data_IF_021326584365
#
_entry.id   IF_021326584365
#
_cell.length_a   1.000
_cell.length_b   1.000
_cell.length_c   1.000
_cell.angle_alpha   90.00
_cell.angle_beta   90.00
_cell.angle_gamma   90.00
#
_symmetry.space_group_name_H-M   'P 1'
#
loop_
_entity.id
_entity.type
_entity.pdbx_description
1 polymer ?
#
# COMPACT_ATOMS: atom_id res chain seq x y z
N UNK A 1 -18.84 4.79 38.08
CA UNK A 1 -19.65 3.73 37.78
C UNK A 1 -19.45 2.73 38.88
N UNK A 2 -20.58 1.83 39.61
CA UNK A 2 -20.29 1.16 40.38
C UNK A 2 -20.54 0.01 39.06
N UNK A 3 -19.24 -1.25 40.38
CA UNK A 3 -19.10 -2.55 39.73
C UNK A 3 -20.59 -3.40 39.65
N UNK A 4 -20.72 -4.26 38.59
CA UNK A 4 -21.69 -5.26 38.84
C UNK A 4 -21.44 -6.39 39.55
N UNK A 5 -22.36 -7.61 39.58
CA UNK A 5 -21.97 -8.45 40.59
C UNK A 5 -20.93 -9.37 40.08
N UNK A 6 -20.00 -10.14 40.87
CA UNK A 6 -19.13 -10.73 40.35
C UNK A 6 -19.25 -11.96 39.46
N UNK A 7 -18.54 -12.38 38.81
CA UNK A 7 -18.79 -13.12 37.72
C UNK A 7 -17.66 -14.32 38.14
N UNK A 8 -17.61 -15.79 38.58
CA UNK A 8 -16.64 -16.64 38.42
C UNK A 8 -16.56 -17.02 37.06
N UNK A 9 -14.89 -17.59 36.86
CA UNK A 9 -14.97 -17.23 35.37
C UNK A 9 -13.80 -18.58 35.38
N UNK A 10 -13.60 -19.80 34.71
CA UNK A 10 -12.48 -21.08 34.47
C UNK A 10 -11.70 -20.99 33.24
N UNK A 11 -10.93 -20.62 33.47
CA UNK A 11 -9.67 -20.83 32.68
C UNK A 11 -9.13 -21.88 32.58
N UNK A 12 -8.42 -22.14 31.43
CA UNK A 12 -7.70 -23.49 31.28
C UNK A 12 -6.00 -23.09 31.85
N UNK A 13 -5.30 -23.92 32.35
CA UNK A 13 -4.26 -23.72 33.48
C UNK A 13 -3.33 -23.05 32.45
N UNK A 14 -3.20 -22.96 31.06
CA UNK A 14 -2.11 -22.32 30.51
C UNK A 14 -2.06 -21.26 30.04
N UNK A 15 -3.75 -20.97 29.78
CA UNK A 15 -4.41 -19.60 29.64
C UNK A 15 -4.21 -18.60 30.76
N UNK A 16 -4.68 -19.16 31.71
CA UNK A 16 -4.38 -18.62 33.28
C UNK A 16 -2.92 -17.89 33.17
N UNK A 17 -2.07 -18.54 32.90
CA UNK A 17 -0.70 -18.75 33.12
C UNK A 17 -0.07 -17.54 32.37
N UNK A 18 -0.67 -17.13 31.11
CA UNK A 18 -0.23 -16.26 30.00
C UNK A 18 -0.59 -15.09 30.27
N UNK A 19 -2.01 -15.07 30.79
CA UNK A 19 -2.66 -13.58 31.45
C UNK A 19 -2.13 -13.06 32.64
N UNK A 20 -1.90 -13.86 33.44
CA UNK A 20 -1.12 -13.84 35.16
C UNK A 20 0.23 -12.70 34.36
N UNK A 21 1.22 -13.26 33.56
CA UNK A 21 2.12 -12.96 33.49
C UNK A 21 2.07 -11.40 32.84
N UNK A 22 1.26 -11.55 31.83
CA UNK A 22 0.42 -9.99 31.59
C UNK A 22 0.02 -8.93 31.89
N UNK A 23 -0.59 -9.37 32.93
CA UNK A 23 -1.51 -8.86 33.96
C UNK A 23 0.05 -8.21 34.87
N UNK A 24 0.77 -8.80 35.72
CA UNK A 24 2.27 -8.86 36.48
C UNK A 24 2.41 -7.25 35.47
N UNK A 25 3.27 -8.04 33.97
CA UNK A 25 4.02 -7.16 33.33
C UNK A 25 3.31 -5.45 33.17
N UNK A 26 1.98 -5.18 32.95
CA UNK A 26 0.84 -4.11 33.31
C UNK A 26 1.20 -3.72 35.05
N UNK A 27 1.38 -4.25 35.71
CA UNK A 27 1.10 -4.23 37.04
C UNK A 27 0.27 -3.81 37.88
N UNK A 28 -1.26 -5.20 37.47
CA UNK A 28 -2.30 -5.07 37.93
C UNK A 28 -2.28 -6.66 38.18
N UNK A 29 -3.93 -6.50 38.88
CA UNK A 29 -4.12 -7.88 39.00
C UNK A 29 -4.78 -8.68 38.12
N UNK A 30 -4.70 -9.89 38.05
CA UNK A 30 -5.45 -10.82 36.87
C UNK A 30 -6.95 -10.23 36.57
N UNK A 31 -7.72 -10.37 37.73
CA UNK A 31 -9.32 -10.34 37.60
C UNK A 31 -9.37 -8.26 37.01
N UNK A 32 -8.21 -7.25 37.55
CA UNK A 32 -8.28 -6.02 37.08
C UNK A 32 -8.31 -5.94 35.37
N UNK A 33 -7.20 -6.92 35.07
CA UNK A 33 -6.71 -6.88 33.93
C UNK A 33 -7.85 -7.83 32.66
N UNK A 34 -8.38 -8.48 33.09
CA UNK A 34 -9.35 -9.34 32.44
C UNK A 34 -11.11 -8.66 32.35
N UNK A 35 -11.42 -7.98 33.47
CA UNK A 35 -12.37 -6.90 33.20
C UNK A 35 -12.05 -6.01 31.90
N UNK A 36 -10.69 -4.95 32.28
CA UNK A 36 -10.25 -4.07 31.48
C UNK A 36 -10.45 -4.65 29.85
N UNK A 37 -9.72 -6.03 29.94
CA UNK A 37 -9.26 -6.80 28.60
C UNK A 37 -11.18 -6.95 27.94
N UNK A 38 -11.91 -7.23 28.58
CA UNK A 38 -13.07 -7.68 28.55
C UNK A 38 -14.31 -6.18 28.49
N UNK A 39 -13.88 -5.23 28.93
CA UNK A 39 -14.32 -3.81 28.68
C UNK A 39 -14.03 -3.67 27.45
N UNK A 40 -12.61 -3.75 26.88
CA UNK A 40 -11.91 -3.26 25.88
C UNK A 40 -12.25 -3.91 24.08
N UNK A 41 -12.25 -5.53 24.87
CA UNK A 41 -12.56 -6.13 23.14
C UNK A 41 -13.86 -6.03 22.30
N UNK A 42 -14.87 -5.15 23.07
CA UNK A 42 -15.63 -4.81 21.85
C UNK A 42 -15.29 -3.75 20.80
N UNK A 43 -13.77 -3.83 20.78
CA UNK A 43 -13.45 -2.38 19.34
C UNK A 43 -12.98 -4.08 18.65
N UNK A 44 -12.21 -4.54 18.55
CA UNK A 44 -11.54 -5.93 18.15
C UNK A 44 -11.92 -6.20 16.58
N UNK A 45 -13.24 -6.51 16.82
CA UNK A 45 -14.03 -7.52 16.03
C UNK A 45 -14.74 -5.94 14.75
N UNK A 46 -14.95 -4.84 15.85
CA UNK A 46 -15.46 -3.94 14.97
C UNK A 46 -14.19 -3.01 14.17
N UNK A 47 -13.22 -3.14 14.81
CA UNK A 47 -11.36 -2.50 13.81
C UNK A 47 -11.58 -3.56 12.32
N UNK A 48 -11.41 -5.10 12.77
CA UNK A 48 -11.21 -5.92 11.84
C UNK A 48 -11.99 -5.96 10.97
N UNK A 49 -13.48 -5.89 11.09
CA UNK A 49 -14.54 -5.66 10.44
C UNK A 49 -14.03 -4.02 9.33
N UNK A 50 -13.92 -2.78 10.17
CA UNK A 50 -13.37 -1.59 9.47
C UNK A 50 -11.93 -2.08 8.50
N UNK A 51 -11.36 -2.86 8.74
CA UNK A 51 -9.84 -2.85 8.12
C UNK A 51 -10.27 -3.99 7.16
N UNK A 52 -10.98 -4.42 7.05
CA UNK A 52 -11.35 -5.69 6.06
C UNK A 52 -12.49 -4.54 4.92
N UNK A 53 -13.39 -3.29 5.41
CA UNK A 53 -13.42 -2.59 4.42
C UNK A 53 -12.63 -2.08 3.50
N UNK A 54 -11.67 -1.24 4.96
CA UNK A 54 -10.38 -0.40 4.20
C UNK A 54 -9.68 -1.36 2.94
N UNK A 55 -9.32 -2.37 2.83
CA UNK A 55 -8.56 -3.40 2.18
C UNK A 55 -9.28 -3.65 1.26
N UNK A 56 -10.59 -4.39 0.96
CA UNK A 56 -11.77 -4.39 0.37
C UNK A 56 -11.67 -3.08 -1.13
N UNK A 57 -11.58 -1.87 -0.28
CA UNK A 57 -11.77 -0.51 -0.62
C UNK A 57 -10.47 -0.01 -1.98
N UNK A 58 -9.71 -0.74 -0.88
CA UNK A 58 -8.26 -0.40 -1.55
C UNK A 58 -7.90 -1.16 -2.69
N UNK A 59 -8.56 -2.50 -2.78
CA UNK A 59 -8.49 -3.26 -4.01
C UNK A 59 -9.04 -2.86 -4.87
N UNK A 60 -10.65 -2.30 -4.70
CA UNK A 60 -11.08 -2.10 -6.13
C UNK A 60 -10.60 -0.80 -6.75
N UNK A 61 -9.29 0.01 -5.61
CA UNK A 61 -9.16 1.67 -6.50
C UNK A 61 -7.95 1.03 -6.94
N UNK A 62 -6.83 -0.25 -6.59
CA UNK A 62 -5.89 -1.10 -7.34
C UNK A 62 -6.94 -1.33 -8.51
N UNK A 63 -7.64 -1.97 -8.44
CA UNK A 63 -8.58 -2.36 -10.23
C UNK A 63 -8.85 -1.38 -10.85
N UNK A 64 -9.57 -0.53 -10.34
CA UNK A 64 -9.96 0.83 -11.01
C UNK A 64 -8.74 1.17 -11.77
N UNK A 65 -7.52 0.65 -11.02
CA UNK A 65 -5.82 1.66 -11.40
C UNK A 65 -5.64 0.91 -12.67
N UNK A 66 -5.79 -0.36 -12.04
CA UNK A 66 -5.38 -1.30 -13.37
C UNK A 66 -6.16 -1.31 -14.84
N UNK A 67 -7.45 -0.86 -14.64
CA UNK A 67 -8.69 -1.20 -15.69
C UNK A 67 -7.73 0.95 -15.90
N UNK A 68 -8.28 1.84 -15.64
CA UNK A 68 -7.50 2.94 -16.07
C UNK A 68 -6.73 2.85 -16.85
N UNK A 69 -5.34 1.98 -16.22
CA UNK A 69 -4.24 1.78 -16.99
C UNK A 69 -4.82 1.38 -18.35
N UNK A 70 -5.57 -0.01 -18.44
CA UNK A 70 -5.67 -0.66 -19.74
C UNK A 70 -6.48 0.52 -20.91
N UNK A 71 -7.23 1.21 -20.07
CA UNK A 71 -7.86 2.46 -20.94
C UNK A 71 -7.29 3.57 -21.28
N UNK A 72 -5.87 3.56 -20.99
CA UNK A 72 -4.61 4.24 -21.71
C UNK A 72 -3.63 3.53 -22.92
N UNK A 73 -4.25 2.50 -23.47
CA UNK A 73 -3.86 2.26 -24.79
C UNK A 73 -4.44 2.39 -26.00
N UNK A 74 -5.33 2.96 -25.97
CA UNK A 74 -6.02 3.74 -27.77
C UNK A 74 -6.03 5.09 -27.54
N UNK A 75 -5.75 5.65 -26.44
CA UNK A 75 -5.75 7.47 -27.12
C UNK A 75 -4.46 7.86 -26.59
N UNK A 76 -4.01 8.11 -27.45
CA UNK A 76 -2.07 9.34 -27.41
C UNK A 76 -2.57 9.74 -26.60
N UNK A 77 -1.49 9.04 -25.60
CA UNK A 77 -0.43 10.19 -24.40
C UNK A 77 0.32 10.95 -25.77
N UNK A 78 -0.76 12.65 -26.04
CA UNK A 78 -0.38 13.40 -25.96
C UNK A 78 0.71 13.99 -24.68
N UNK A 79 1.80 14.02 -25.39
CA UNK A 79 2.74 13.97 -24.41
C UNK A 79 3.12 15.06 -24.06
N UNK A 80 3.09 15.28 -22.64
CA UNK A 80 2.74 16.50 -21.76
C UNK A 80 3.69 17.52 -22.13
N UNK A 81 3.01 18.72 -22.73
CA UNK A 81 3.85 20.09 -23.19
C UNK A 81 5.02 20.04 -22.53
N UNK A 82 4.96 20.19 -21.24
CA UNK A 82 5.66 19.97 -20.45
C UNK A 82 7.67 19.38 -20.63
N UNK A 83 6.92 18.61 -21.28
CA UNK A 83 7.27 17.12 -21.19
C UNK A 83 8.56 17.44 -22.53
N UNK A 84 7.77 17.67 -23.19
CA UNK A 84 8.29 17.97 -24.59
C UNK A 84 9.59 19.55 -24.57
N UNK A 85 9.12 20.08 -23.75
CA UNK A 85 9.71 21.21 -23.66
C UNK A 85 11.13 21.15 -22.79
N UNK A 86 11.06 20.31 -21.90
CA UNK A 86 12.15 19.72 -20.88
C UNK A 86 13.39 18.83 -21.69
N UNK A 87 12.46 18.02 -22.77
CA UNK A 87 13.53 16.57 -23.53
C UNK A 87 13.93 17.93 -25.05
N UNK A 88 13.30 18.88 -25.56
CA UNK A 88 14.13 19.88 -26.30
C UNK A 88 14.91 20.77 -25.70
N UNK A 89 14.88 21.28 -24.51
CA UNK A 89 16.04 22.27 -23.81
C UNK A 89 17.29 21.19 -24.03
N UNK A 90 16.98 20.06 -23.51
CA UNK A 90 17.78 19.15 -23.11
C UNK A 90 18.89 18.21 -24.47
N UNK A 91 18.22 18.26 -25.23
CA UNK A 91 18.59 18.30 -26.49
C UNK A 91 19.37 19.28 -27.20
N UNK A 92 18.84 20.12 -26.97
CA UNK A 92 19.80 21.68 -27.25
C UNK A 92 21.32 21.63 -26.76
N UNK A 93 21.25 20.81 -25.19
CA UNK A 93 22.35 21.03 -24.51
C UNK A 93 23.22 20.14 -24.72
N UNK A 94 22.49 18.76 -24.89
CA UNK A 94 23.35 17.52 -25.14
C UNK A 94 24.32 17.58 -26.05
N UNK A 95 23.63 17.82 -27.51
CA UNK A 95 24.38 17.61 -29.05
C UNK A 95 24.23 16.58 -29.68
N UNK A 96 23.90 16.42 -30.88
CA UNK A 96 23.82 14.99 -32.19
C UNK A 96 24.32 14.10 -31.52
N UNK A 97 25.84 14.27 -30.82
CA UNK A 97 27.05 13.31 -30.88
C UNK A 97 26.74 12.18 -29.78
N UNK A 98 25.79 13.01 -28.82
CA UNK A 98 25.53 11.92 -27.49
C UNK A 98 24.23 10.94 -27.92
N UNK A 99 23.66 10.74 -28.98
CA UNK A 99 22.84 10.32 -29.67
C UNK A 99 23.03 9.15 -29.69
N UNK A 100 24.38 8.44 -29.78
CA UNK A 100 24.91 6.79 -30.26
C UNK A 100 25.06 6.11 -28.76
N UNK A 101 25.78 6.90 -27.70
CA UNK A 101 25.85 6.29 -26.28
C UNK A 101 24.43 6.34 -25.93
N UNK A 102 23.59 7.38 -26.04
CA UNK A 102 22.59 6.69 -25.29
C UNK A 102 21.40 6.11 -26.18
N UNK A 103 20.71 5.57 -27.15
CA UNK A 103 20.46 4.75 -27.53
C UNK A 103 21.29 3.08 -27.60
N UNK A 104 22.62 3.16 -27.26
CA UNK A 104 23.27 1.61 -25.94
C UNK A 104 22.75 1.81 -25.10
N UNK A 105 23.15 2.69 -24.29
CA UNK A 105 21.81 2.48 -23.07
C UNK A 105 20.86 1.91 -23.07
N UNK A 106 19.69 2.77 -24.22
CA UNK A 106 18.36 2.18 -23.93
C UNK A 106 18.09 1.04 -24.33
N UNK A 107 19.06 0.21 -25.42
CA UNK A 107 19.13 -1.12 -25.67
C UNK A 107 19.79 -1.60 -24.76
N UNK A 108 20.89 -1.32 -23.44
CA UNK A 108 21.17 -2.01 -22.31
C UNK A 108 20.14 -2.40 -21.34
N UNK A 109 19.14 -1.34 -21.30
CA UNK A 109 17.81 -1.56 -20.59
C UNK A 109 16.70 -1.73 -21.02
N UNK A 110 16.60 -2.49 -22.23
CA UNK A 110 15.80 -3.44 -22.65
C UNK A 110 14.45 -2.39 -23.88
N UNK A 111 14.92 -1.31 -23.72
CA UNK A 111 13.64 0.28 -24.15
C UNK A 111 13.86 0.13 -25.55
N UNK A 112 13.06 0.09 -26.40
CA UNK A 112 12.70 -0.02 -28.03
C UNK A 112 13.22 1.49 -28.03
N UNK A 113 14.71 1.40 -29.03
CA UNK A 113 15.38 2.89 -29.41
C UNK A 113 13.87 3.51 -30.49
N UNK A 114 13.13 4.20 -29.95
CA UNK A 114 12.42 5.41 -31.40
C UNK A 114 13.22 5.55 -32.52
N UNK A 115 12.21 4.65 -33.43
CA UNK A 115 12.79 5.03 -34.99
C UNK A 115 11.94 5.94 -35.22
N UNK A 116 11.55 6.73 -36.22
CA UNK A 116 10.25 6.84 -37.22
C UNK A 116 10.45 6.21 -38.27
N UNK A 117 8.98 5.40 -38.46
CA UNK A 117 8.88 4.79 -39.47
C UNK A 117 8.60 5.50 -40.73
N UNK A 118 9.77 5.21 -41.33
CA UNK A 118 10.07 5.87 -42.95
C UNK A 118 8.97 4.97 -43.68
N UNK A 119 8.29 5.97 -44.09
CA UNK A 119 7.23 5.05 -45.16
C UNK A 119 7.58 5.80 -46.25
N UNK A 120 8.67 4.86 -47.06
CA UNK A 120 8.48 5.06 -48.52
C UNK A 120 7.77 5.79 -49.66
N UNK A 121 7.02 6.59 -50.02
CA UNK A 121 6.71 7.15 -50.88
C UNK A 121 7.50 7.22 -52.41
#
# INVERSE_FOLDING_TARGET
MALGDPIQVRLSPEKQLILEDEAARKGKRLATYLRELLESENDVQGELAALRRDVASLHHMVEDLADSGLRTSDTEQAANPVQIEILLLLRAIAGPERMKPVNGEMKRLGISVWTPDIKED
#
